data_IF_248721953677
#
_entry.id   IF_248721953677
#
_cell.length_a   1.000
_cell.length_b   1.000
_cell.length_c   1.000
_cell.angle_alpha   90.00
_cell.angle_beta   90.00
_cell.angle_gamma   90.00
#
_symmetry.space_group_name_H-M   'P 1'
#
loop_
_entity.id
_entity.type
_entity.pdbx_description
1 polymer ?
#
# COMPACT_ATOMS: atom_id res chain seq x y z
N UNK A 1 -18.02 -18.60 -0.39
CA UNK A 1 -18.67 -18.41 -1.01
C UNK A 1 -18.74 -19.13 -2.41
N UNK A 2 -19.29 -20.50 -2.33
CA UNK A 2 -19.09 -21.23 -3.24
C UNK A 2 -20.10 -21.10 -4.37
N UNK A 3 -19.79 -19.68 -4.84
CA UNK A 3 -20.74 -18.89 -6.05
C UNK A 3 -20.50 -20.08 -7.74
N UNK A 4 -20.99 -21.05 -7.80
CA UNK A 4 -21.22 -21.36 -9.43
C UNK A 4 -21.09 -20.18 -10.44
N UNK A 5 -20.42 -19.97 -11.03
CA UNK A 5 -20.23 -19.23 -12.20
C UNK A 5 -19.88 -17.78 -11.80
N UNK A 6 -19.25 -17.04 -11.06
CA UNK A 6 -18.42 -16.00 -11.07
C UNK A 6 -16.70 -16.23 -10.34
N UNK A 7 -16.35 -15.20 -10.83
CA UNK A 7 -14.54 -15.10 -10.35
C UNK A 7 -14.31 -13.45 -9.64
N UNK A 8 -13.79 -13.77 -8.48
CA UNK A 8 -13.52 -12.46 -8.00
C UNK A 8 -12.11 -12.09 -8.03
N UNK A 9 -11.38 -11.12 -9.01
CA UNK A 9 -10.12 -11.08 -9.70
C UNK A 9 -9.93 -9.36 -9.38
N UNK A 10 -10.36 -8.80 -8.44
CA UNK A 10 -9.61 -7.36 -7.71
C UNK A 10 -9.28 -7.46 -5.86
N UNK A 11 -8.89 -8.59 -6.09
CA UNK A 11 -7.83 -8.86 -4.42
C UNK A 11 -7.02 -7.47 -4.08
N UNK A 12 -6.90 -6.36 -5.15
CA UNK A 12 -5.60 -5.54 -4.85
C UNK A 12 -6.86 -4.10 -4.61
N UNK A 13 -7.94 -4.43 -4.86
CA UNK A 13 -9.10 -3.27 -4.18
C UNK A 13 -9.27 -3.54 -2.71
N UNK A 14 -9.65 -4.82 -2.34
CA UNK A 14 -10.06 -5.48 -1.37
C UNK A 14 -9.70 -6.76 -1.38
N UNK A 15 -10.07 -7.11 -0.19
CA UNK A 15 -9.74 -9.01 0.26
C UNK A 15 -11.14 -9.40 1.31
N UNK A 16 -11.75 -10.36 0.82
CA UNK A 16 -12.58 -10.72 2.36
C UNK A 16 -11.83 -11.01 3.49
N UNK A 17 -12.20 -10.66 4.69
CA UNK A 17 -12.31 -11.35 5.97
C UNK A 17 -11.41 -12.47 6.21
N UNK A 18 -10.19 -13.12 6.38
CA UNK A 18 -10.10 -14.37 6.98
C UNK A 18 -11.29 -14.98 7.86
N UNK A 19 -11.72 -15.72 7.60
CA UNK A 19 -12.59 -16.32 8.63
C UNK A 19 -12.07 -17.06 10.33
N UNK A 20 -10.77 -16.66 9.90
CA UNK A 20 -9.86 -16.73 11.72
C UNK A 20 -9.75 -15.28 12.20
N UNK A 21 -9.87 -14.18 11.42
CA UNK A 21 -9.95 -13.20 11.94
C UNK A 21 -11.44 -12.52 12.13
N UNK A 22 -12.47 -13.18 11.43
CA UNK A 22 -13.85 -13.05 11.99
C UNK A 22 -13.83 -13.42 13.21
N UNK A 23 -13.48 -14.74 13.58
CA UNK A 23 -13.69 -15.27 14.60
C UNK A 23 -13.10 -14.32 15.57
N UNK A 24 -12.11 -13.92 16.15
CA UNK A 24 -10.96 -13.57 16.71
C UNK A 24 -11.65 -12.25 17.02
N UNK A 25 -12.51 -10.98 15.99
CA UNK A 25 -13.20 -9.99 15.94
C UNK A 25 -14.49 -10.28 16.58
N UNK A 26 -15.24 -11.45 16.35
CA UNK A 26 -16.43 -11.59 17.11
C UNK A 26 -16.03 -11.69 18.79
N UNK A 27 -15.25 -12.52 18.86
CA UNK A 27 -14.34 -12.77 20.20
C UNK A 27 -14.00 -11.13 21.04
N UNK A 28 -13.87 -10.62 20.41
CA UNK A 28 -13.46 -9.00 21.17
C UNK A 28 -14.24 -8.71 21.14
N UNK A 29 -15.55 -8.39 20.59
CA UNK A 29 -16.78 -7.69 20.66
C UNK A 29 -17.55 -8.19 21.90
N UNK A 30 -17.29 -9.16 21.98
CA UNK A 30 -18.37 -9.93 22.90
C UNK A 30 -17.61 -10.27 24.46
N UNK A 31 -16.17 -10.05 24.56
CA UNK A 31 -15.48 -10.70 25.65
C UNK A 31 -14.27 -9.35 26.19
N UNK A 32 -13.86 -8.31 25.08
CA UNK A 32 -13.29 -7.50 25.33
C UNK A 32 -13.43 -5.63 24.64
N UNK A 33 -14.57 -5.32 25.56
CA UNK A 33 -15.52 -4.72 24.93
C UNK A 33 -15.25 -2.94 25.71
N UNK A 34 -14.33 -3.55 26.79
CA UNK A 34 -14.21 -2.49 27.71
C UNK A 34 -13.26 -1.10 27.24
N UNK A 35 -13.45 -0.29 28.19
CA UNK A 35 -12.42 0.81 27.36
C UNK A 35 -10.89 0.66 27.66
N UNK A 36 -9.70 0.30 27.11
CA UNK A 36 -8.67 0.10 27.30
C UNK A 36 -7.79 0.93 28.28
N UNK A 37 -8.16 2.31 28.45
CA UNK A 37 -7.73 3.21 29.67
C UNK A 37 -8.08 2.83 30.90
N UNK A 38 -9.50 2.32 31.11
CA UNK A 38 -10.14 1.96 32.75
C UNK A 38 -9.23 1.03 33.02
N UNK A 39 -8.81 1.81 34.55
CA UNK A 39 -7.96 0.78 35.30
C UNK A 39 -8.52 -0.57 35.69
N UNK A 40 -10.00 -1.06 35.29
CA UNK A 40 -10.03 -2.54 36.16
C UNK A 40 -10.40 -3.37 35.27
N UNK A 41 -10.47 -4.41 35.48
CA UNK A 41 -10.19 -5.95 34.71
C UNK A 41 -10.74 -5.74 33.34
N UNK A 42 -11.99 -5.21 32.95
CA UNK A 42 -12.29 -5.56 31.03
C UNK A 42 -11.91 -4.12 30.56
N UNK A 43 -11.15 -3.03 31.63
CA UNK A 43 -10.19 -2.03 30.69
C UNK A 43 -9.14 -2.72 30.58
N UNK A 44 -8.19 -3.47 31.33
CA UNK A 44 -6.65 -4.05 31.13
C UNK A 44 -6.95 -4.96 30.00
N UNK A 45 -8.38 -6.15 30.07
CA UNK A 45 -8.27 -6.91 29.09
C UNK A 45 -8.55 -6.31 27.60
N UNK A 46 -9.16 -5.34 27.48
CA UNK A 46 -9.06 -4.94 26.45
C UNK A 46 -7.33 -4.38 25.91
N UNK A 47 -7.00 -3.85 26.88
CA UNK A 47 -5.22 -3.09 26.85
C UNK A 47 -4.52 -4.06 26.11
N UNK A 48 -4.52 -5.23 27.04
CA UNK A 48 -3.36 -6.62 26.85
C UNK A 48 -4.32 -7.14 25.68
N UNK A 49 -5.03 -6.92 24.75
CA UNK A 49 -5.54 -7.39 23.70
C UNK A 49 -4.94 -6.46 22.06
N UNK A 50 -5.03 -5.16 22.89
CA UNK A 50 -4.09 -4.18 21.99
C UNK A 50 -2.76 -4.66 21.71
N UNK A 51 -2.36 -4.73 22.94
CA UNK A 51 -1.18 -4.92 23.29
C UNK A 51 -0.40 -6.28 21.98
N UNK A 52 -0.94 -7.28 22.57
CA UNK A 52 -0.61 -8.51 21.50
C UNK A 52 -0.70 -8.18 20.20
N UNK A 53 -1.64 -7.93 19.84
CA UNK A 53 -2.30 -7.09 18.42
C UNK A 53 -1.29 -6.31 17.46
N UNK A 54 -0.67 -5.37 19.10
CA UNK A 54 0.54 -4.83 18.45
C UNK A 54 1.99 -5.45 18.07
N UNK A 55 2.06 -6.65 18.95
CA UNK A 55 3.07 -7.50 19.05
C UNK A 55 3.13 -8.62 17.31
N UNK A 56 1.82 -8.57 17.39
CA UNK A 56 2.04 -9.48 16.10
C UNK A 56 2.07 -8.51 14.63
N UNK A 57 1.51 -7.40 14.42
CA UNK A 57 1.64 -6.83 13.38
C UNK A 57 2.63 -6.01 13.71
N UNK A 58 4.35 -5.98 14.59
CA UNK A 58 5.50 -5.67 14.45
C UNK A 58 6.15 -6.69 13.87
N UNK A 59 5.58 -7.90 14.05
CA UNK A 59 6.29 -9.41 13.81
C UNK A 59 6.44 -9.25 12.30
N UNK A 60 5.29 -8.74 11.74
CA UNK A 60 4.67 -8.96 10.53
C UNK A 60 5.83 -8.27 9.73
N UNK A 61 6.43 -7.87 9.69
CA UNK A 61 7.78 -6.08 9.09
C UNK A 61 8.72 -6.14 9.92
N UNK A 62 9.02 -7.14 11.37
CA UNK A 62 10.45 -7.52 11.63
C UNK A 62 10.68 -6.19 12.64
N UNK A 63 9.66 -5.20 12.84
CA UNK A 63 9.79 -3.89 13.77
C UNK A 63 9.73 -4.58 15.49
N UNK A 64 9.75 -3.14 16.35
CA UNK A 64 9.21 -3.56 17.69
C UNK A 64 8.03 -2.95 17.73
N UNK A 65 7.39 -3.63 18.92
CA UNK A 65 5.94 -3.28 19.15
C UNK A 65 5.90 -1.63 19.12
N UNK A 66 6.42 -1.11 19.83
CA UNK A 66 6.67 0.31 20.00
C UNK A 66 6.73 1.22 18.94
N UNK A 67 7.16 0.60 18.00
CA UNK A 67 6.83 1.43 16.85
C UNK A 67 5.82 1.53 15.48
N UNK A 68 4.41 0.86 16.24
CA UNK A 68 3.56 0.52 15.83
C UNK A 68 2.64 1.24 15.85
N UNK A 69 1.66 2.08 15.68
CA UNK A 69 0.58 3.15 16.02
C UNK A 69 -0.62 3.13 15.13
N UNK A 70 -2.16 2.31 15.55
CA UNK A 70 -2.95 2.44 15.14
C UNK A 70 -3.76 3.43 14.94
N UNK A 71 -4.21 3.23 13.24
CA UNK A 71 -4.75 4.04 12.41
C UNK A 71 -6.20 3.52 12.22
N UNK A 72 -6.53 4.94 11.42
CA UNK A 72 -8.44 4.15 11.06
C UNK A 72 -8.22 3.61 9.62
N UNK A 73 -6.74 3.76 8.64
CA UNK A 73 -6.92 3.40 7.57
C UNK A 73 -5.30 3.61 6.74
N UNK A 74 -5.20 2.98 5.87
CA UNK A 74 -3.69 3.63 5.10
C UNK A 74 -4.01 5.23 4.65
N UNK A 75 -5.06 5.83 4.21
CA UNK A 75 -5.05 7.18 4.35
C UNK A 75 -4.34 8.19 5.14
N UNK A 76 -5.16 7.58 6.93
CA UNK A 76 -4.41 8.36 7.98
C UNK A 76 -3.38 8.39 8.18
N UNK A 77 -2.76 6.72 7.52
CA UNK A 77 -1.26 6.60 7.83
C UNK A 77 -0.23 7.08 6.85
N UNK A 78 -1.02 7.62 5.70
CA UNK A 78 0.04 8.35 4.82
C UNK A 78 0.22 9.67 5.35
N UNK A 79 -0.95 10.24 5.11
CA UNK A 79 -0.89 11.90 5.81
C UNK A 79 -0.43 11.84 7.17
N UNK A 80 -0.53 11.31 8.25
CA UNK A 80 0.54 11.16 9.60
C UNK A 80 1.81 10.97 8.96
N UNK A 81 2.58 10.40 8.40
CA UNK A 81 3.79 9.92 8.21
C UNK A 81 4.36 10.92 7.00
N UNK A 82 3.57 11.81 5.83
CA UNK A 82 3.94 13.11 5.26
C UNK A 82 4.21 14.19 6.21
N UNK A 83 3.37 14.33 6.70
CA UNK A 83 3.06 15.81 7.89
C UNK A 83 3.64 15.54 8.96
N UNK A 84 4.18 14.27 9.36
CA UNK A 84 5.82 14.05 10.72
C UNK A 84 6.80 14.49 9.55
N UNK A 85 6.82 14.06 8.78
CA UNK A 85 8.62 14.36 7.88
C UNK A 85 8.49 15.72 7.87
N UNK A 86 7.56 16.21 7.43
CA UNK A 86 7.73 17.83 7.00
C UNK A 86 7.71 18.93 8.18
N UNK A 87 6.91 18.38 9.35
CA UNK A 87 7.14 19.60 10.32
C UNK A 87 8.57 19.05 11.19
N UNK A 88 9.00 18.32 10.68
CA UNK A 88 10.63 18.04 10.96
C UNK A 88 11.85 19.44 11.01
N UNK A 89 11.23 20.19 9.58
CA UNK A 89 12.12 21.01 9.51
C UNK A 89 11.45 22.39 10.04
N UNK A 90 10.15 22.49 10.69
CA UNK A 90 9.18 24.00 10.95
C UNK A 90 9.89 23.88 12.32
N UNK A 91 10.91 24.22 12.66
CA UNK A 91 11.04 25.08 13.84
C UNK A 91 10.76 26.18 13.98
N UNK A 92 9.63 26.77 14.98
CA UNK A 92 9.03 28.00 14.93
C UNK A 92 9.80 29.55 15.86
N UNK A 93 11.27 29.15 15.57
CA UNK A 93 12.00 30.31 16.41
C UNK A 93 12.80 30.97 15.61
N UNK A 94 12.73 30.90 14.10
CA UNK A 94 13.57 32.33 13.66
C UNK A 94 12.69 33.22 13.20
N UNK A 95 12.88 34.51 13.66
CA UNK A 95 12.04 36.21 13.21
C UNK A 95 12.76 36.29 11.74
N UNK A 96 13.31 35.09 11.22
CA UNK A 96 13.79 35.79 9.93
C UNK A 96 12.52 35.52 8.84
N UNK A 97 12.65 36.48 8.35
CA UNK A 97 11.11 36.50 7.16
C UNK A 97 11.69 35.43 6.07
N UNK A 98 12.57 34.88 5.95
CA UNK A 98 12.86 34.30 4.66
C UNK A 98 12.26 32.72 4.92
N UNK A 99 10.84 32.44 4.54
CA UNK A 99 10.42 30.78 4.68
C UNK A 99 10.86 29.97 3.76
N UNK A 100 12.54 29.18 3.72
CA UNK A 100 12.72 28.30 2.99
C UNK A 100 11.90 26.94 2.99
N UNK A 101 10.77 26.95 2.01
CA UNK A 101 9.98 25.75 1.69
C UNK A 101 10.96 24.62 2.25
N UNK A 102 10.46 23.65 2.81
CA UNK A 102 10.89 22.09 2.90
C UNK A 102 10.49 21.41 1.54
N UNK A 103 11.75 20.83 1.28
CA UNK A 103 11.77 19.96 -0.22
C UNK A 103 10.95 18.79 0.27
N UNK A 104 10.32 18.25 -0.79
CA UNK A 104 9.62 16.71 -0.50
C UNK A 104 9.95 16.01 -2.17
N UNK A 105 10.07 14.65 -2.11
CA UNK A 105 10.22 14.14 -3.30
C UNK A 105 9.21 12.98 -3.49
N UNK A 106 8.60 12.50 -4.36
CA UNK A 106 7.70 11.21 -4.40
C UNK A 106 7.84 10.57 -6.22
N UNK A 107 7.21 9.87 -5.77
CA UNK A 107 7.19 9.08 -7.26
C UNK A 107 5.96 9.26 -8.05
N UNK A 108 5.63 9.73 -9.53
CA UNK A 108 4.74 10.01 -10.44
C UNK A 108 3.32 8.65 -10.19
N UNK A 109 3.64 7.58 -9.85
CA UNK A 109 2.93 6.68 -9.71
C UNK A 109 2.27 6.21 -8.15
N UNK A 110 2.35 7.53 -6.91
CA UNK A 110 1.77 6.85 -5.95
C UNK A 110 0.41 6.88 -5.60
N UNK A 111 0.03 6.18 -4.81
CA UNK A 111 -1.79 6.34 -4.75
C UNK A 111 -2.62 7.83 -3.98
N UNK A 112 -3.21 8.10 -4.49
CA UNK A 112 -4.09 9.57 -3.89
C UNK A 112 -3.56 9.85 -2.79
N UNK A 113 -3.84 8.83 -1.65
CA UNK A 113 -3.95 9.35 -0.25
C UNK A 113 -2.46 9.87 -0.45
N UNK A 114 -1.62 10.00 -0.85
CA UNK A 114 0.07 10.23 -0.81
C UNK A 114 -0.27 11.53 -1.45
N UNK A 115 -0.34 11.78 -2.93
CA UNK A 115 -0.03 12.13 -4.37
C UNK A 115 -0.78 13.10 -3.90
N UNK A 116 -2.43 13.76 -3.86
CA UNK A 116 -3.40 14.53 -3.69
C UNK A 116 -2.89 15.32 -2.63
N UNK A 117 -2.50 14.41 -1.67
CA UNK A 117 -2.18 15.28 -0.42
C UNK A 117 -1.12 16.40 -0.53
N UNK A 118 0.18 15.76 -0.61
CA UNK A 118 1.53 16.87 -1.06
C UNK A 118 1.18 17.85 -2.28
N UNK A 119 0.05 17.26 -3.40
CA UNK A 119 -0.13 18.70 -4.08
C UNK A 119 -1.18 19.57 -3.76
N UNK A 120 -1.83 19.28 -2.68
CA UNK A 120 -2.88 20.42 -1.82
C UNK A 120 -1.54 21.12 -1.24
N UNK A 121 -0.50 20.76 -0.40
CA UNK A 121 0.68 21.06 -0.07
C UNK A 121 1.52 21.98 -0.52
N UNK A 122 1.47 21.67 -1.81
CA UNK A 122 2.22 22.55 -2.67
C UNK A 122 1.48 23.70 -3.21
N UNK A 123 0.67 23.27 -3.66
CA UNK A 123 -1.04 24.17 -4.19
C UNK A 123 -0.96 25.40 -3.05
N UNK A 124 -0.75 25.19 -1.83
CA UNK A 124 -1.01 26.12 -0.38
C UNK A 124 0.34 26.76 -0.18
N UNK A 125 1.27 26.51 -0.98
CA UNK A 125 2.83 27.12 -0.65
C UNK A 125 3.36 26.60 0.51
N UNK A 126 3.28 25.84 0.96
CA UNK A 126 3.68 25.43 1.88
C UNK A 126 4.90 24.10 1.17
N UNK A 127 5.32 23.70 0.67
CA UNK A 127 6.25 23.04 0.32
C UNK A 127 6.58 22.92 -1.44
N UNK A 128 7.99 22.41 -1.63
CA UNK A 128 8.68 22.47 -2.77
C UNK A 128 8.12 21.05 -3.29
N UNK A 129 7.59 20.06 -4.17
CA UNK A 129 7.54 19.07 -4.52
C UNK A 129 8.01 18.56 -5.39
N UNK A 130 9.16 17.58 -5.84
CA UNK A 130 9.53 16.41 -7.17
C UNK A 130 8.68 15.73 -6.99
N UNK A 131 8.62 15.14 -8.50
CA UNK A 131 7.82 13.93 -8.99
C UNK A 131 9.13 13.02 -9.40
N UNK A 132 9.77 11.78 -8.83
CA UNK A 132 10.76 10.88 -9.60
C UNK A 132 9.64 10.36 -10.73
N UNK A 133 10.26 10.00 -11.39
CA UNK A 133 9.84 9.28 -12.96
C UNK A 133 10.27 7.71 -12.65
N UNK A 134 9.30 7.03 -13.01
CA UNK A 134 9.36 5.82 -13.34
C UNK A 134 10.32 5.19 -14.56
N UNK A 135 11.17 4.47 -15.20
CA UNK A 135 11.14 3.84 -16.16
C UNK A 135 9.79 3.44 -17.04
N UNK A 136 9.67 3.87 -18.19
CA UNK A 136 8.33 3.48 -18.92
C UNK A 136 8.94 2.00 -19.43
N UNK A 137 9.41 1.83 -19.69
CA UNK A 137 10.04 -0.05 -20.16
C UNK A 137 9.22 -0.96 -19.06
N UNK A 138 9.85 -0.59 -17.86
CA UNK A 138 9.73 -1.30 -16.47
C UNK A 138 8.48 -0.95 -15.77
N UNK A 139 7.85 0.60 -15.81
CA UNK A 139 7.48 0.85 -14.54
C UNK A 139 8.08 1.23 -13.13
N UNK A 140 9.36 0.70 -13.55
CA UNK A 140 9.64 0.79 -11.71
C UNK A 140 10.69 2.18 -11.30
N UNK A 141 10.92 2.67 -10.32
CA UNK A 141 11.60 3.79 -9.89
C UNK A 141 12.95 3.04 -10.38
N UNK A 142 13.98 4.28 -10.67
CA UNK A 142 15.71 3.64 -10.55
C UNK A 142 16.19 4.45 -9.07
N UNK A 143 16.92 4.10 -8.61
CA UNK A 143 17.34 4.69 -7.33
C UNK A 143 17.92 6.24 -7.68
N UNK A 144 18.73 6.03 -8.76
CA UNK A 144 19.27 7.25 -9.27
C UNK A 144 18.06 8.61 -9.75
N UNK A 145 17.34 8.21 -10.06
CA UNK A 145 16.14 8.82 -10.56
C UNK A 145 15.33 9.79 -9.20
N UNK A 146 15.50 9.08 -8.40
CA UNK A 146 14.99 9.85 -6.54
C UNK A 146 16.18 10.44 -6.08
N UNK A 147 17.09 9.58 -6.12
CA UNK A 147 18.56 10.99 -5.22
C UNK A 147 19.29 12.23 -6.07
N UNK A 148 18.63 11.77 -7.44
CA UNK A 148 19.36 13.31 -8.55
C UNK A 148 18.13 14.17 -8.15
N UNK A 149 17.44 14.20 -7.31
CA UNK A 149 16.28 15.50 -7.34
C UNK A 149 16.42 15.92 -5.52
N UNK A 150 17.54 15.08 -4.78
CA UNK A 150 17.21 15.45 -3.09
C UNK A 150 18.35 17.42 -3.56
N UNK A 151 18.04 17.69 -3.10
CA UNK A 151 18.71 19.46 -2.58
C UNK A 151 18.78 19.67 -0.98
N UNK A 152 19.17 20.73 -0.51
CA UNK A 152 19.42 20.81 0.80
C UNK A 152 18.28 21.07 1.07
N UNK A 153 17.37 21.55 1.04
CA UNK A 153 16.11 21.48 1.17
C UNK A 153 15.38 20.28 1.98
N UNK A 154 15.46 18.97 1.13
CA UNK A 154 14.75 17.78 1.52
C UNK A 154 15.04 17.19 2.73
N UNK A 155 13.83 16.96 2.99
CA UNK A 155 13.21 16.30 4.31
C UNK A 155 12.40 15.19 4.18
N UNK A 156 11.94 15.39 3.20
CA UNK A 156 10.85 13.54 3.04
C UNK A 156 11.38 13.06 1.34
N UNK A 157 11.38 11.77 1.63
CA UNK A 157 10.98 11.06 0.42
C UNK A 157 9.29 10.48 0.76
N UNK A 158 8.98 10.07 -0.03
CA UNK A 158 8.18 9.23 0.02
C UNK A 158 7.54 8.12 -1.27
N UNK A 159 7.70 6.94 -0.88
CA UNK A 159 7.45 5.99 -2.40
C UNK A 159 6.57 4.72 -1.96
N UNK A 160 5.81 4.47 -2.75
CA UNK A 160 4.97 3.18 -2.67
C UNK A 160 6.18 1.46 -2.59
N UNK A 161 5.99 0.91 -2.28
CA UNK A 161 6.29 -0.15 -2.31
C UNK A 161 6.00 -1.26 -3.34
N UNK A 162 5.21 -1.13 -3.62
CA UNK A 162 4.21 -1.87 -4.38
C UNK A 162 3.32 -1.38 -5.28
N UNK A 163 3.38 -0.96 -6.42
CA UNK A 163 1.95 -0.29 -7.36
C UNK A 163 0.90 -1.20 -7.29
N UNK A 164 0.09 -0.58 -7.17
CA UNK A 164 -1.46 -1.20 -7.22
C UNK A 164 -1.84 -1.44 -8.49
N UNK A 165 -1.37 -0.86 -9.28
CA UNK A 165 -2.17 -1.35 -11.02
C UNK A 165 -1.31 -2.44 -11.41
N UNK A 166 0.01 -1.83 -11.84
CA UNK A 166 0.97 -2.59 -12.29
C UNK A 166 1.64 -3.70 -11.80
N UNK A 167 1.57 -3.83 -10.31
CA UNK A 167 2.11 -4.72 -9.67
C UNK A 167 3.62 -4.91 -9.61
N UNK A 168 4.24 -3.57 -9.98
CA UNK A 168 5.98 -3.53 -10.22
C UNK A 168 6.43 -2.91 -8.36
N UNK A 169 7.77 -3.85 -8.33
CA UNK A 169 7.92 -3.63 -6.80
C UNK A 169 9.13 -2.17 -6.97
N UNK A 170 9.18 -1.43 -6.10
CA UNK A 170 10.07 0.02 -6.01
C UNK A 170 11.11 -0.21 -5.53
N UNK A 171 12.37 -0.08 -5.66
CA UNK A 171 13.48 -0.34 -5.00
C UNK A 171 13.82 0.32 -4.04
N UNK A 172 12.87 0.05 -2.69
CA UNK A 172 12.91 0.12 -1.45
C UNK A 172 13.98 0.53 -1.19
N UNK A 173 14.97 -0.82 -0.87
CA UNK A 173 15.77 -1.01 -0.26
C UNK A 173 16.99 -0.26 -0.59
N UNK A 174 17.31 -0.39 -1.83
CA UNK A 174 18.25 0.37 -2.48
C UNK A 174 18.66 1.74 -2.37
N UNK A 175 17.09 2.59 -2.26
CA UNK A 175 17.17 4.09 -1.93
C UNK A 175 17.30 4.47 -0.43
N UNK A 176 16.83 3.27 0.60
CA UNK A 176 16.95 3.32 2.04
C UNK A 176 18.33 3.35 2.31
N UNK A 177 19.36 2.37 1.74
CA UNK A 177 20.58 2.22 1.88
C UNK A 177 21.11 3.79 1.29
N UNK A 178 20.53 4.22 0.22
CA UNK A 178 21.57 5.16 -0.15
C UNK A 178 21.35 6.91 0.82
N UNK A 179 20.36 6.62 0.68
CA UNK A 179 19.75 7.46 2.02
C UNK A 179 20.08 7.50 3.51
N UNK A 180 20.36 6.41 3.95
CA UNK A 180 21.43 6.29 5.60
C UNK A 180 22.16 6.92 5.07
N UNK A 181 23.26 6.51 3.99
CA UNK A 181 24.50 7.28 3.45
C UNK A 181 24.52 8.43 3.54
N UNK A 182 23.53 9.08 2.49
CA UNK A 182 23.62 10.45 2.51
C UNK A 182 22.99 11.41 3.69
N UNK A 183 22.08 10.39 4.63
CA UNK A 183 22.19 11.42 6.22
C UNK A 183 23.00 11.43 6.99
N UNK A 184 24.01 10.45 6.66
CA UNK A 184 25.14 10.79 7.88
C UNK A 184 26.30 12.10 7.02
N UNK A 185 26.53 11.63 5.64
CA UNK A 185 26.89 13.52 5.58
C UNK A 185 26.50 14.87 5.61
N UNK A 186 24.82 14.45 5.22
CA UNK A 186 24.22 15.68 5.68
C UNK A 186 24.41 16.59 6.45
N UNK A 187 24.42 15.23 7.89
CA UNK A 187 24.10 15.84 9.13
C UNK A 187 25.54 16.34 9.82
N UNK A 188 27.06 15.56 8.77
CA UNK A 188 28.32 16.38 8.83
C UNK A 188 28.37 18.06 8.30
N UNK A 189 27.31 18.34 7.22
CA UNK A 189 26.89 19.52 6.53
C UNK A 189 26.08 20.58 7.70
N UNK A 190 25.63 19.83 8.59
CA UNK A 190 24.75 20.75 9.10
C UNK A 190 23.20 20.87 8.45
N UNK A 191 22.46 19.87 8.08
CA UNK A 191 21.63 20.07 6.83
C UNK A 191 20.69 19.00 7.49
N UNK A 192 19.38 19.23 7.20
CA UNK A 192 18.37 18.22 7.50
C UNK A 192 18.04 16.29 7.38
N UNK A 193 18.16 16.25 8.29
CA UNK A 193 17.65 15.08 8.06
C UNK A 193 16.53 14.32 6.88
N UNK A 194 16.78 13.58 6.16
CA UNK A 194 15.98 13.78 4.60
C UNK A 194 14.99 11.87 5.70
N UNK A 195 14.08 11.94 5.87
CA UNK A 195 13.42 10.99 6.34
C UNK A 195 12.64 9.98 5.00
N UNK A 196 12.54 9.05 5.43
CA UNK A 196 12.00 8.14 4.02
C UNK A 196 10.64 7.18 4.56
N UNK A 197 9.54 7.78 4.00
CA UNK A 197 7.91 6.97 4.21
C UNK A 197 8.01 5.76 2.75
N UNK A 198 7.40 5.06 3.17
CA UNK A 198 6.90 3.92 1.83
C UNK A 198 5.36 3.72 2.34
N UNK A 199 4.78 3.36 0.96
CA UNK A 199 3.38 3.00 1.34
C UNK A 199 3.50 1.25 0.81
N UNK A 200 3.30 0.70 1.92
CA UNK A 200 3.41 -1.14 2.26
C UNK A 200 1.75 -1.67 2.16
N UNK A 201 0.78 -0.83 1.33
CA UNK A 201 -0.67 -1.19 1.40
C UNK A 201 -0.55 -2.55 0.15
N UNK A 202 0.05 -2.35 -0.69
CA UNK A 202 -0.09 -3.73 -1.79
C UNK A 202 0.88 -4.92 -1.47
N UNK A 203 1.97 -4.83 -0.50
CA UNK A 203 3.56 -5.45 -0.69
C UNK A 203 2.89 -6.36 0.76
N UNK A 204 2.14 -5.60 1.67
CA UNK A 204 1.99 -6.59 3.04
C UNK A 204 1.02 -7.95 2.99
N UNK A 205 1.76 -9.52 2.95
CA UNK A 205 1.10 -10.31 2.73
C UNK A 205 1.29 -10.98 1.26
N UNK A 206 1.72 -10.30 0.11
CA UNK A 206 2.32 -10.17 -0.44
C UNK A 206 3.57 -11.27 -0.94
N UNK A 207 4.33 -9.80 -0.47
CA UNK A 207 5.88 -10.16 -0.18
C UNK A 207 6.21 -9.87 1.05
N UNK A 208 7.78 -10.63 1.13
CA UNK A 208 8.15 -10.17 2.55
C UNK A 208 8.61 -8.73 2.80
N UNK A 209 8.15 -8.74 3.98
CA UNK A 209 8.49 -7.06 4.05
C UNK A 209 9.30 -7.01 5.22
N UNK A 210 10.68 -6.30 5.23
CA UNK A 210 11.61 -6.27 6.61
C UNK A 210 12.00 -4.59 6.83
N UNK A 211 11.22 -4.42 7.75
CA UNK A 211 11.40 -2.65 8.02
C UNK A 211 13.35 -2.63 8.15
N UNK A 212 14.02 -3.25 8.70
CA UNK A 212 15.41 -3.18 8.92
C UNK A 212 16.31 -3.19 7.88
N UNK A 213 15.35 -3.97 6.75
CA UNK A 213 16.25 -3.99 5.28
C UNK A 213 15.96 -2.71 4.50
N UNK A 214 15.25 -2.68 4.46
CA UNK A 214 14.31 -1.69 3.72
C UNK A 214 14.65 -0.32 4.47
N UNK A 215 15.48 0.18 5.62
CA UNK A 215 15.77 0.99 6.25
C UNK A 215 14.97 2.37 6.00
N UNK A 216 13.57 2.28 5.91
CA UNK A 216 12.62 3.13 6.31
C UNK A 216 12.46 3.86 7.65
N UNK A 217 11.81 4.98 8.13
CA UNK A 217 11.23 5.76 8.75
C UNK A 217 10.05 5.67 9.11
N UNK A 218 9.14 6.04 7.80
CA UNK A 218 7.85 5.62 8.26
C UNK A 218 7.11 4.41 7.30
N UNK A 219 6.27 3.35 7.49
CA UNK A 219 5.64 2.22 6.92
C UNK A 219 4.49 2.45 6.72
N UNK A 220 3.35 2.65 6.08
CA UNK A 220 1.86 1.97 5.83
C UNK A 220 1.72 1.00 5.81
N UNK A 221 0.44 0.76 6.89
CA UNK A 221 -0.45 -0.87 6.96
C UNK A 221 -1.77 -0.53 6.77
N UNK A 222 -2.23 -1.29 5.54
CA UNK A 222 -3.38 -1.34 5.45
C UNK A 222 -4.15 -2.60 5.77
N UNK A 223 -4.67 -3.06 6.76
CA UNK A 223 -5.39 -4.49 6.96
C UNK A 223 -6.46 -5.00 5.81
N UNK A 224 -7.46 -4.34 5.11
CA UNK A 224 -8.30 -5.04 4.16
C UNK A 224 -7.49 -5.22 2.63
N UNK A 225 -6.29 -4.88 2.57
CA UNK A 225 -5.39 -5.49 1.99
C UNK A 225 -4.89 -6.97 1.91
N UNK A 226 -4.78 -7.11 3.03
CA UNK A 226 -4.24 -8.87 3.15
C UNK A 226 -5.11 -9.68 4.24
N UNK A 227 -6.16 -9.68 3.86
CA UNK A 227 -7.43 -10.52 4.69
C UNK A 227 -7.80 -10.08 6.03
N UNK A 228 -7.34 -8.50 6.09
CA UNK A 228 -7.61 -7.79 7.76
C UNK A 228 -8.88 -6.66 7.43
N UNK A 229 -9.53 -6.33 8.68
CA UNK A 229 -10.18 -5.63 8.86
C UNK A 229 -10.15 -4.02 8.25
N UNK A 230 -11.07 -3.38 7.59
CA UNK A 230 -10.58 -2.05 7.32
C UNK A 230 -10.06 -1.02 8.27
N UNK A 231 -9.29 -1.59 8.98
CA UNK A 231 -7.87 -0.60 10.04
C UNK A 231 -6.83 -0.41 9.04
N UNK A 232 -6.18 0.38 10.15
CA UNK A 232 -4.53 0.48 9.47
C UNK A 232 -3.44 0.53 10.89
N UNK A 233 -2.55 0.70 10.57
CA UNK A 233 -1.07 0.83 11.29
C UNK A 233 -0.09 2.04 10.62
N UNK A 234 0.69 2.59 11.24
CA UNK A 234 2.05 2.74 10.80
C UNK A 234 2.50 2.76 11.76
N UNK A 235 3.90 2.20 11.23
CA UNK A 235 5.06 1.80 11.62
C UNK A 235 6.09 3.00 11.74
N UNK A 236 6.44 3.64 13.16
CA UNK A 236 7.52 4.96 13.18
C UNK A 236 9.08 4.02 14.01
N UNK A 237 10.23 4.08 12.63
CA UNK A 237 10.96 3.73 13.39
C UNK A 237 11.91 4.37 14.26
N UNK A 238 12.17 3.57 15.40
CA UNK A 238 12.23 4.40 16.90
C UNK A 238 11.51 5.62 17.31
N UNK A 239 10.51 5.62 17.38
CA UNK A 239 9.33 6.74 17.47
C UNK A 239 9.36 7.08 18.61
N UNK A 240 10.14 6.98 20.00
CA UNK A 240 10.29 7.53 21.54
C UNK A 240 11.52 8.44 21.35
N UNK A 241 12.47 8.01 20.26
CA UNK A 241 13.35 8.49 20.37
C UNK A 241 14.44 9.43 19.22
N UNK A 242 14.20 9.40 17.99
CA UNK A 242 14.78 9.01 16.95
C UNK A 242 13.63 10.15 15.72
N UNK A 243 12.27 9.12 15.58
CA UNK A 243 11.89 9.64 14.62
C UNK A 243 10.32 10.16 14.85
N UNK A 244 10.55 11.50 14.43
CA UNK A 244 9.54 12.45 15.00
C UNK A 244 7.55 11.86 14.24
N UNK A 245 6.64 11.76 15.29
CA UNK A 245 5.16 11.63 14.56
C UNK A 245 4.59 12.87 15.10
N UNK A 246 3.66 13.58 14.44
CA UNK A 246 2.84 14.48 14.65
C UNK A 246 1.36 13.89 15.10
N UNK A 247 0.77 14.42 15.86
CA UNK A 247 -0.51 13.47 16.09
C UNK A 247 -1.65 14.23 15.16
N UNK A 248 -2.56 13.69 14.24
CA UNK A 248 -3.13 14.39 13.42
C UNK A 248 -4.33 14.34 14.27
N UNK A 249 -4.74 13.53 15.05
CA UNK A 249 -6.05 13.78 16.03
C UNK A 249 -5.73 14.31 17.64
N UNK A 250 -5.84 14.93 17.73
CA UNK A 250 -5.42 15.46 19.32
C UNK A 250 -7.08 15.05 20.04
N UNK A 251 -6.39 14.37 21.14
CA UNK A 251 -7.30 14.60 22.08
C UNK A 251 -7.07 13.67 23.36
N UNK A 252 -7.36 12.62 23.62
CA UNK A 252 -7.33 12.13 25.01
C UNK A 252 -6.06 11.27 25.43
N UNK A 253 -5.26 11.73 24.54
CA UNK A 253 -3.66 10.85 24.64
C UNK A 253 -3.58 9.09 24.51
N UNK A 254 -4.72 8.64 23.82
CA UNK A 254 -4.90 7.35 23.04
C UNK A 254 -3.69 6.97 22.51
N UNK A 255 -2.93 6.04 21.93
CA UNK A 255 -1.85 5.56 21.02
C UNK A 255 -0.75 6.24 21.85
N UNK A 256 -0.54 6.44 23.21
CA UNK A 256 0.68 7.24 23.82
C UNK A 256 0.71 8.38 23.07
N UNK A 257 -0.69 8.91 23.11
CA UNK A 257 -0.46 10.54 22.67
C UNK A 257 -0.28 10.89 21.15
N UNK A 258 -0.14 9.62 20.44
CA UNK A 258 -0.08 10.03 19.01
C UNK A 258 -1.15 10.20 18.33
N UNK A 259 -2.35 9.05 18.58
CA UNK A 259 -3.33 8.89 18.08
C UNK A 259 -4.29 9.23 18.89
N UNK A 260 -5.01 9.76 18.91
CA UNK A 260 -6.26 9.78 20.17
C UNK A 260 -7.80 9.58 19.81
N UNK A 261 -8.50 9.29 20.70
CA UNK A 261 -9.72 8.28 20.17
C UNK A 261 -9.79 7.17 20.86
N UNK A 262 -10.85 6.36 21.39
CA UNK A 262 -10.84 5.63 21.76
C UNK A 262 -10.51 4.10 20.81
N UNK A 263 -9.90 3.62 21.42
CA UNK A 263 -9.32 2.80 20.15
C UNK A 263 -10.08 1.43 20.00
N UNK A 264 -10.51 0.99 18.82
CA UNK A 264 -10.95 0.24 18.15
C UNK A 264 -10.66 -1.08 18.97
N UNK A 265 -10.55 -1.51 19.63
CA UNK A 265 -10.15 -3.36 20.27
C UNK A 265 -10.66 -4.07 19.58
N UNK A 266 -11.83 -4.99 18.97
CA UNK A 266 -11.89 -5.46 17.94
C UNK A 266 -11.49 -5.77 16.69
N UNK A 267 -11.40 -4.46 16.21
CA UNK A 267 -10.49 -4.29 14.73
C UNK A 267 -8.97 -4.15 14.38
N UNK A 268 -8.50 -3.88 15.62
CA UNK A 268 -7.15 -4.25 15.84
C UNK A 268 -7.10 -5.53 16.50
N UNK A 269 -7.77 -6.42 16.96
CA UNK A 269 -7.49 -7.81 17.15
C UNK A 269 -7.51 -8.29 15.96
N UNK A 270 -8.40 -8.10 15.01
CA UNK A 270 -8.67 -8.65 13.85
C UNK A 270 -7.49 -8.08 12.69
N UNK A 271 -6.60 -6.84 12.89
CA UNK A 271 -5.27 -6.69 12.08
C UNK A 271 -4.05 -7.52 12.97
N UNK A 272 -4.35 -7.57 14.03
CA UNK A 272 -3.01 -8.43 14.87
C UNK A 272 -3.58 -10.34 14.03
N UNK A 273 -4.48 -10.58 14.26
CA UNK A 273 -4.40 -11.96 13.41
C UNK A 273 -4.65 -12.02 12.15
N UNK A 274 -4.42 -10.85 11.41
CA UNK A 274 -4.52 -11.17 9.93
C UNK A 274 -2.70 -10.94 9.89
N UNK A 275 -2.13 -10.44 10.58
CA UNK A 275 -0.72 -10.48 10.36
C UNK A 275 -0.19 -11.41 10.92
N UNK A 276 -0.54 -11.93 12.27
CA UNK A 276 -0.05 -13.62 12.98
C UNK A 276 0.03 -14.94 11.61
N UNK A 277 -1.16 -14.85 10.73
CA UNK A 277 -1.58 -15.11 9.77
C UNK A 277 -0.49 -15.47 8.40
N UNK A 278 -0.01 -13.87 8.19
CA UNK A 278 1.16 -13.59 7.08
C UNK A 278 2.38 -14.62 7.60
N UNK A 279 2.69 -13.94 8.62
CA UNK A 279 3.98 -14.24 9.54
C UNK A 279 4.27 -16.14 9.53
N UNK A 280 3.16 -16.74 9.57
CA UNK A 280 2.62 -18.24 9.43
C UNK A 280 2.68 -18.94 7.96
N UNK A 281 2.44 -17.72 7.20
CA UNK A 281 2.14 -18.69 5.75
C UNK A 281 2.43 -17.85 4.67
N UNK A 282 3.21 -16.57 4.33
CA UNK A 282 3.79 -16.11 3.31
C UNK A 282 4.00 -16.60 2.50
N UNK A 283 4.91 -17.55 2.08
CA UNK A 283 5.60 -18.44 1.44
C UNK A 283 5.02 -19.07 1.16
N UNK A 284 3.61 -19.92 1.60
CA UNK A 284 2.79 -20.70 0.74
C UNK A 284 1.48 -19.71 0.24
N UNK A 285 1.04 -18.32 0.79
CA UNK A 285 0.61 -17.81 -0.23
C UNK A 285 0.96 -16.75 -1.45
N UNK A 286 2.31 -16.51 -1.26
CA UNK A 286 3.68 -16.37 -2.67
C UNK A 286 3.49 -17.54 -3.98
N UNK A 287 3.42 -18.49 -3.33
CA UNK A 287 4.26 -19.63 -4.44
C UNK A 287 2.34 -19.72 -5.25
N UNK A 288 1.15 -20.45 -3.88
CA UNK A 288 0.11 -19.95 -4.43
C UNK A 288 -0.43 -18.84 -5.54
N UNK A 289 -0.07 -18.10 -5.21
CA UNK A 289 -0.61 -16.61 -6.04
C UNK A 289 -0.03 -16.90 -7.84
N UNK A 290 1.29 -16.74 -7.40
CA UNK A 290 2.27 -16.91 -8.67
C UNK A 290 1.71 -18.26 -9.31
N UNK A 291 1.47 -19.31 -8.80
CA UNK A 291 1.44 -20.06 -9.55
C UNK A 291 -0.06 -20.10 -10.74
N UNK A 292 -1.35 -19.57 -9.66
CA UNK A 292 -1.98 -19.12 -10.18
C UNK A 292 -2.59 -18.04 -11.02
N UNK A 293 -1.41 -16.94 -11.23
CA UNK A 293 -1.29 -16.14 -11.86
C UNK A 293 -0.64 -16.59 -12.93
N UNK A 294 0.78 -17.22 -12.93
CA UNK A 294 1.04 -17.76 -14.17
C UNK A 294 0.04 -18.81 -14.85
N UNK A 295 -0.43 -19.60 -14.38
CA UNK A 295 -1.64 -20.16 -14.89
C UNK A 295 -1.97 -19.79 -15.99
N UNK A 296 -2.80 -18.49 -14.88
CA UNK A 296 -3.53 -17.39 -15.95
C UNK A 296 -3.18 -16.30 -16.77
N UNK A 297 -1.67 -16.35 -17.24
CA UNK A 297 -1.27 -15.78 -17.99
C UNK A 297 -1.28 -16.69 -18.91
N UNK A 298 -0.12 -18.07 -18.82
CA UNK A 298 -0.38 -18.78 -19.95
C UNK A 298 -1.34 -19.26 -21.16
N UNK A 299 -2.70 -19.49 -19.80
CA UNK A 299 -4.16 -19.90 -21.02
C UNK A 299 -4.44 -18.71 -21.39
N UNK A 300 -4.59 -17.70 -20.99
CA UNK A 300 -4.71 -16.31 -22.22
C UNK A 300 -4.12 -16.40 -23.08
N UNK A 301 -2.82 -16.36 -22.90
CA UNK A 301 -1.83 -15.92 -24.60
C UNK A 301 -2.24 -17.09 -25.19
N UNK A 302 -2.75 -18.44 -24.68
CA UNK A 302 -2.71 -19.90 -25.79
C UNK A 302 -4.15 -19.66 -26.53
N UNK A 303 -4.87 -18.92 -25.65
CA UNK A 303 -6.95 -19.08 -26.82
C UNK A 303 -6.83 -16.83 -26.88
N UNK A 304 -6.34 -16.35 -26.59
CA UNK A 304 -6.86 -14.79 -27.07
C UNK A 304 -5.35 -14.35 -28.43
N UNK A 305 -5.36 -13.85 -29.90
CA UNK A 305 -4.16 -13.43 -30.45
C UNK A 305 -4.41 -12.01 -30.03
N UNK A 306 -3.22 -11.08 -29.80
CA UNK A 306 -2.74 -10.00 -29.49
C UNK A 306 -2.95 -10.00 -28.27
N UNK A 307 -3.10 -10.54 -27.04
CA UNK A 307 -3.19 -9.71 -25.42
C UNK A 307 -1.70 -9.14 -25.06
N UNK A 308 -1.48 -8.48 -24.43
CA UNK A 308 -0.57 -7.80 -23.93
C UNK A 308 -0.52 -8.26 -22.33
N UNK A 309 1.23 -8.60 -21.13
CA UNK A 309 1.31 -8.40 -20.36
C UNK A 309 2.02 -7.09 -20.38
N UNK A 310 1.98 -6.30 -19.30
CA UNK A 310 2.27 -5.05 -19.41
C UNK A 310 3.48 -5.24 -18.30
N UNK A 311 4.47 -4.54 -17.83
CA UNK A 311 5.29 -4.40 -17.17
C UNK A 311 5.58 -5.76 -16.01
N UNK A 312 6.38 -6.81 -17.06
CA UNK A 312 6.64 -8.09 -17.02
C UNK A 312 8.31 -7.67 -16.42
N UNK A 313 8.52 -6.92 -15.16
CA UNK A 313 9.45 -6.93 -14.52
C UNK A 313 9.64 -7.72 -13.24
N UNK A 314 11.13 -8.30 -12.99
CA UNK A 314 11.15 -8.71 -11.66
C UNK A 314 12.26 -8.21 -11.15
N UNK A 315 11.88 -7.54 -9.35
CA UNK A 315 10.79 -8.29 -8.80
C UNK A 315 9.52 -7.92 -8.35
N UNK A 316 8.25 -8.44 -8.64
CA UNK A 316 6.65 -7.93 -8.87
C UNK A 316 5.96 -8.77 -7.80
N UNK A 317 4.87 -8.15 -7.94
CA UNK A 317 3.81 -8.59 -6.88
C UNK A 317 3.28 -10.00 -7.39
N UNK A 318 3.31 -11.43 -6.78
CA UNK A 318 3.14 -12.74 -7.10
C UNK A 318 1.57 -12.78 -7.37
N UNK A 319 0.34 -12.12 -7.71
CA UNK A 319 -0.81 -12.29 -7.35
C UNK A 319 -1.45 -10.83 -8.60
N UNK A 320 -0.54 -10.06 -9.69
CA UNK A 320 -0.96 -8.83 -9.97
C UNK A 320 -0.62 -9.20 -11.49
N UNK A 321 -1.65 -8.63 -12.25
CA UNK A 321 -1.60 -8.67 -13.93
C UNK A 321 -2.02 -7.65 -14.53
N UNK A 322 -1.20 -6.57 -15.07
CA UNK A 322 -1.96 -5.74 -15.82
C UNK A 322 -1.75 -6.32 -17.59
N UNK A 323 -3.11 -6.84 -17.58
CA UNK A 323 -3.79 -7.01 -19.11
C UNK A 323 -4.09 -6.21 -20.06
N UNK A 324 -3.63 -6.18 -20.65
CA UNK A 324 -3.70 -5.42 -22.40
C UNK A 324 -4.68 -6.27 -23.10
N UNK A 325 -5.72 -6.05 -23.55
CA UNK A 325 -6.65 -6.95 -24.38
C UNK A 325 -6.49 -6.19 -25.77
N UNK A 326 -6.58 -7.17 -26.53
CA UNK A 326 -6.72 -6.41 -28.30
C UNK A 326 -6.68 -5.54 -28.77
N UNK A 327 -6.16 -4.74 -30.14
CA UNK A 327 -6.17 -3.44 -30.48
C UNK A 327 -7.48 -2.83 -30.88
N UNK A 328 -8.05 -3.59 -30.87
CA UNK A 328 -9.87 -3.46 -31.81
C UNK A 328 -10.84 -3.51 -30.47
N UNK A 329 -10.68 -3.84 -29.48
CA UNK A 329 -11.81 -3.64 -27.92
C UNK A 329 -10.98 -2.88 -26.68
N UNK A 330 -11.99 -2.04 -26.40
CA UNK A 330 -11.69 -1.64 -24.68
C UNK A 330 -11.83 -2.57 -23.69
N UNK A 331 -10.72 -2.32 -22.77
CA UNK A 331 -10.80 -2.63 -21.56
C UNK A 331 -12.25 -2.60 -21.06
N UNK A 332 -13.38 -2.08 -20.42
CA UNK A 332 -14.31 -1.53 -20.50
C UNK A 332 -15.79 -2.59 -21.08
N UNK A 333 -15.33 -2.60 -22.44
CA UNK A 333 -16.65 -3.51 -23.19
C UNK A 333 -15.96 -5.04 -23.06
N UNK A 334 -14.51 -5.28 -22.74
CA UNK A 334 -14.64 -6.90 -22.17
C UNK A 334 -14.98 -7.22 -21.07
N UNK A 335 -14.83 -6.83 -19.69
CA UNK A 335 -15.71 -6.27 -18.37
C UNK A 335 -16.97 -6.73 -18.80
N UNK A 336 -17.81 -5.63 -19.67
CA UNK A 336 -19.26 -5.65 -20.17
C UNK A 336 -19.95 -6.83 -20.27
N UNK A 337 -19.10 -7.41 -21.13
CA UNK A 337 -19.24 -9.21 -22.47
C UNK A 337 -19.03 -9.91 -21.04
N UNK A 338 -18.18 -9.91 -20.22
CA UNK A 338 -18.22 -10.88 -18.78
C UNK A 338 -19.41 -10.96 -18.15
N UNK A 339 -20.42 -10.43 -18.79
CA UNK A 339 -21.94 -10.23 -17.83
C UNK A 339 -21.76 -10.04 -16.02
N UNK A 340 -21.01 -9.73 -15.53
CA UNK A 340 -20.52 -9.50 -14.22
C UNK A 340 -20.16 -10.58 -13.47
N UNK A 341 -19.66 -11.96 -14.61
CA UNK A 341 -19.12 -13.30 -13.97
C UNK A 341 -17.99 -12.89 -13.72
N UNK A 342 -17.04 -11.49 -13.97
CA UNK A 342 -15.32 -11.62 -14.02
C UNK A 342 -15.80 -10.08 -12.95
N UNK A 343 -15.48 -10.20 -11.51
CA UNK A 343 -14.83 -8.81 -11.10
C UNK A 343 -13.36 -8.73 -11.20
N UNK A 344 -13.12 -7.68 -11.91
CA UNK A 344 -12.17 -7.12 -11.89
C UNK A 344 -11.84 -5.86 -12.50
N UNK A 345 -10.82 -5.04 -12.11
CA UNK A 345 -10.80 -3.24 -12.58
C UNK A 345 -10.25 -2.98 -13.57
N UNK A 346 -10.62 -1.54 -14.45
CA UNK A 346 -9.94 -0.67 -15.16
C UNK A 346 -8.88 0.16 -14.84
N UNK A 347 -8.20 0.17 -13.28
CA UNK A 347 -7.39 0.47 -12.70
C UNK A 347 -7.81 0.70 -11.63
N UNK A 348 -7.01 1.29 -10.83
CA UNK A 348 -7.43 1.59 -9.57
C UNK A 348 -8.98 1.45 -9.06
N UNK A 349 -9.58 1.46 -8.27
CA UNK A 349 -11.30 1.48 -7.42
C UNK A 349 -11.33 2.93 -7.34
N UNK A 350 -10.51 3.94 -7.03
CA UNK A 350 -10.94 5.06 -6.75
C UNK A 350 -11.73 5.64 -8.07
N UNK A 351 -11.33 5.67 -9.07
CA UNK A 351 -11.84 6.01 -10.76
C UNK A 351 -12.39 5.51 -10.90
N UNK A 352 -13.18 4.33 -10.89
CA UNK A 352 -14.51 3.67 -11.32
C UNK A 352 -15.25 4.56 -12.11
N UNK A 353 -15.27 5.42 -11.67
CA UNK A 353 -16.70 6.33 -12.49
C UNK A 353 -15.75 7.43 -13.61
N UNK A 354 -14.46 7.23 -13.74
CA UNK A 354 -14.08 8.30 -14.60
C UNK A 354 -13.79 7.66 -16.17
N UNK A 355 -14.28 8.01 -16.90
CA UNK A 355 -14.21 7.15 -18.70
C UNK A 355 -12.90 7.66 -18.82
N UNK A 356 -11.85 8.45 -17.89
CA UNK A 356 -10.39 8.62 -18.58
C UNK A 356 -9.48 7.46 -18.15
N UNK A 357 -8.25 7.29 -19.10
CA UNK A 357 -7.84 6.12 -18.73
C UNK A 357 -6.81 6.41 -17.49
N UNK A 358 -6.53 5.78 -17.08
CA UNK A 358 -5.39 5.92 -15.61
C UNK A 358 -4.37 6.32 -16.04
N UNK A 359 -4.01 7.46 -14.79
CA UNK A 359 -2.97 8.16 -15.02
C UNK A 359 -1.96 7.60 -14.45
N UNK A 360 -1.78 6.64 -14.00
CA UNK A 360 -0.94 5.93 -13.33
C UNK A 360 -0.45 4.59 -14.19
N UNK A 361 -1.07 4.39 -15.26
CA UNK A 361 -0.29 3.57 -16.32
C UNK A 361 -0.33 4.79 -17.39
N UNK A 362 -0.51 5.49 -17.96
CA UNK A 362 0.49 6.56 -18.54
C UNK A 362 1.36 7.27 -18.21
N UNK A 363 1.81 7.29 -16.47
CA UNK A 363 2.79 7.92 -16.21
C UNK A 363 3.87 6.44 -16.28
N UNK A 364 3.30 5.55 -16.16
CA UNK A 364 4.61 4.14 -16.44
C UNK A 364 4.78 4.22 -17.66
N UNK A 365 4.19 4.51 -18.77
CA UNK A 365 4.71 5.03 -20.25
C UNK A 365 3.74 4.11 -21.28
N UNK A 366 2.70 3.68 -20.61
CA UNK A 366 1.42 3.40 -21.47
C UNK A 366 0.71 4.82 -22.15
N UNK A 367 0.76 4.51 -23.53
CA UNK A 367 -0.45 5.90 -24.30
C UNK A 367 -1.97 5.76 -24.06
N UNK A 368 -2.29 6.80 -23.73
CA UNK A 368 -4.07 6.70 -23.25
C UNK A 368 -4.58 5.55 -23.89
N UNK A 369 -4.63 5.21 -25.15
CA UNK A 369 -5.32 3.86 -25.84
C UNK A 369 -4.94 2.96 -25.29
N UNK A 370 -3.68 2.31 -25.03
CA UNK A 370 -2.94 1.44 -24.01
C UNK A 370 -3.69 1.20 -22.64
N UNK A 371 -3.48 2.28 -22.33
CA UNK A 371 -4.24 2.74 -20.77
C UNK A 371 -5.82 2.01 -21.00
N UNK A 372 -6.55 2.19 -21.63
CA UNK A 372 -7.92 1.96 -22.35
C UNK A 372 -8.24 1.10 -22.48
N UNK A 373 -7.09 0.25 -22.50
CA UNK A 373 -7.65 -1.68 -23.02
C UNK A 373 -6.98 -2.31 -22.18
N UNK A 374 -6.06 -1.40 -20.99
CA UNK A 374 -5.70 -2.65 -19.85
C UNK A 374 -6.66 -2.80 -18.64
N UNK A 375 -6.75 -4.18 -18.26
CA UNK A 375 -7.42 -4.28 -17.52
C UNK A 375 -6.32 -4.69 -15.99
N UNK A 376 -6.44 -4.59 -14.62
CA UNK A 376 -5.99 -5.17 -13.62
C UNK A 376 -6.62 -6.32 -12.99
N UNK A 377 -5.93 -7.26 -12.99
CA UNK A 377 -6.30 -8.78 -12.93
C UNK A 377 -5.52 -8.96 -11.54
N UNK A 378 -6.28 -8.80 -10.23
CA UNK A 378 -5.44 -8.96 -8.73
C UNK A 378 -6.06 -10.83 -7.91
N UNK A 379 -5.44 -11.82 -7.91
CA UNK A 379 -5.31 -13.25 -7.34
C UNK A 379 -5.56 -13.06 -5.90
N UNK A 380 -6.37 -13.81 -5.60
CA UNK A 380 -6.35 -13.91 -3.79
C UNK A 380 -5.49 -15.40 -3.50
N UNK A 381 -5.01 -15.22 -2.52
CA UNK A 381 -4.46 -16.24 -1.81
C UNK A 381 -5.06 -17.53 -1.54
N UNK A 382 -6.89 -17.42 -2.11
CA UNK A 382 -7.48 -18.84 -1.15
C UNK A 382 -7.92 -18.69 -2.82
N UNK A 383 -7.62 -18.20 -4.27
CA UNK A 383 -8.60 -18.23 -5.32
C UNK A 383 -8.15 -19.62 -5.95
N UNK A 384 -8.91 -20.50 -6.24
CA UNK A 384 -9.20 -22.14 -6.51
C UNK A 384 -8.61 -21.94 -8.31
N UNK A 385 -8.14 -23.30 -8.37
CA UNK A 385 -7.50 -23.26 -9.90
C UNK A 385 -8.79 -23.24 -10.90
N UNK A 386 -9.93 -23.75 -10.50
CA UNK A 386 -10.91 -23.64 -11.02
C UNK A 386 -11.44 -22.11 -11.31
N UNK A 387 -11.71 -21.73 -10.38
CA UNK A 387 -11.75 -19.94 -10.83
C UNK A 387 -10.88 -19.50 -11.81
N UNK A 388 -9.80 -19.83 -11.65
CA UNK A 388 -8.95 -19.10 -12.86
C UNK A 388 -9.33 -19.71 -13.95
N UNK A 389 -9.21 -21.55 -14.42
CA UNK A 389 -9.86 -21.89 -15.39
C UNK A 389 -11.43 -21.36 -15.88
N UNK A 390 -12.14 -20.98 -15.10
CA UNK A 390 -13.26 -20.23 -15.16
C UNK A 390 -13.28 -19.03 -15.93
N UNK A 391 -12.28 -17.95 -15.39
CA UNK A 391 -11.91 -16.86 -15.80
C UNK A 391 -11.61 -16.39 -17.11
N UNK A 392 -10.23 -17.52 -17.42
CA UNK A 392 -9.91 -17.77 -18.93
C UNK A 392 -10.53 -17.93 -19.95
N UNK A 393 -11.92 -18.83 -19.31
CA UNK A 393 -12.47 -18.94 -20.79
C UNK A 393 -13.64 -18.01 -20.56
N UNK A 394 -14.26 -17.00 -19.65
CA UNK A 394 -15.21 -15.86 -19.62
C UNK A 394 -14.31 -14.96 -20.42
N UNK A 395 -12.79 -14.54 -20.14
CA UNK A 395 -12.55 -13.33 -20.84
C UNK A 395 -12.29 -13.78 -21.72
N UNK A 396 -12.26 -15.13 -22.87
CA UNK A 396 -11.84 -15.71 -23.96
C UNK A 396 -13.02 -14.87 -25.04
N UNK A 397 -14.27 -15.99 -24.01
CA UNK A 397 -15.44 -15.54 -24.73
C UNK A 397 -15.91 -13.98 -24.99
N UNK A 398 -15.10 -13.42 -24.25
CA UNK A 398 -16.06 -11.64 -23.84
C UNK A 398 -14.94 -10.51 -24.83
N UNK A 399 -13.63 -11.21 -24.92
CA UNK A 399 -12.77 -10.79 -26.19
C UNK A 399 -13.36 -11.26 -27.16
N UNK A 400 -14.04 -11.98 -27.80
CA UNK A 400 -13.87 -12.74 -29.22
C UNK A 400 -15.61 -11.92 -29.27
N UNK A 401 -16.69 -11.67 -28.25
CA UNK A 401 -17.97 -10.60 -28.27
C UNK A 401 -17.17 -9.21 -28.59
N UNK A 402 -16.31 -8.80 -27.98
CA UNK A 402 -16.55 -7.52 -28.26
C UNK A 402 -15.79 -6.64 -29.50
#
# INVERSE_FOLDING_TARGET
>A
MEGIGKAYLDYNATTPLDPLVIGVITESLKCEWGNPSSAHSLGKLASDRIGRSREQVAAMINAHANDIVFMSGGTEANIVALQSGLNSITKPNSKECNIVLPHVITSNVEHDSVKNYLSVQQDCGKIDLSFAQVDKASGQLRPESVLSLVNNRTCLISVMHANNETGVLMPIMEIGQALKALNVSRSQNNLPKIYFHTDSAQSLGKVKVDVKQLEVDYLTIVGHKFYGPRIGALFVKDLLTQTPLVPLLQGGGQERGFRSGTENTPMIAGLGQAAELVVQNLDKYMEHMTRCRNALISNLKDQIHDIRINFVVDPRLPNTVSLQVPQNVTAQKVLENCNGKIFASLGAACHSNSQKPSSILMASGLSPEEAGRTIRISIGRTTPDSEIEFAVKVLTEACKRA
#
